data_IF_463951350459
#
_entry.id   IF_463951350459
#
_cell.length_a   1.000
_cell.length_b   1.000
_cell.length_c   1.000
_cell.angle_alpha   90.00
_cell.angle_beta   90.00
_cell.angle_gamma   90.00
#
_symmetry.space_group_name_H-M   'P 1'
#
loop_
_entity.id
_entity.type
_entity.pdbx_description
1 polymer ?
#
# COMPACT_ATOMS: atom_id res chain seq x y z
N UNK A 1 20.35 0.45 4.09
CA UNK A 1 21.04 1.61 4.47
C UNK A 1 21.98 1.33 5.62
N UNK A 2 21.68 0.24 6.63
CA UNK A 2 22.98 -0.20 7.30
C UNK A 2 24.05 -1.30 6.80
N UNK A 3 24.09 -1.22 5.78
CA UNK A 3 24.58 -2.11 4.97
C UNK A 3 26.24 -0.98 3.57
N UNK A 4 24.82 0.00 3.73
CA UNK A 4 26.10 1.12 3.25
C UNK A 4 26.61 2.32 3.60
N UNK A 5 25.81 2.28 4.42
CA UNK A 5 26.89 3.78 5.33
C UNK A 5 26.26 5.01 5.10
N UNK A 6 24.91 4.88 4.82
CA UNK A 6 24.44 5.94 4.15
C UNK A 6 24.11 7.00 5.63
N UNK A 7 24.01 8.01 5.62
CA UNK A 7 23.74 8.93 6.66
C UNK A 7 22.27 9.75 6.12
N UNK A 8 21.02 9.44 7.21
CA UNK A 8 19.93 9.82 6.93
C UNK A 8 20.11 11.20 6.50
N UNK A 9 19.47 11.59 5.53
CA UNK A 9 19.05 12.74 4.27
C UNK A 9 17.50 13.28 4.31
N UNK A 10 17.39 14.40 3.88
CA UNK A 10 15.88 14.97 3.78
C UNK A 10 14.98 13.97 2.43
N UNK A 11 16.55 13.65 1.76
CA UNK A 11 16.00 12.90 0.20
C UNK A 11 15.49 11.33 0.67
N UNK A 12 16.62 10.65 2.05
CA UNK A 12 16.45 9.33 2.15
C UNK A 12 14.76 9.30 2.96
N UNK A 13 14.59 10.49 3.87
CA UNK A 13 13.56 9.85 4.31
C UNK A 13 12.09 10.78 3.74
N UNK A 14 12.33 11.11 2.32
CA UNK A 14 10.92 11.17 1.06
C UNK A 14 11.11 9.89 0.11
N UNK A 15 12.39 8.84 0.14
CA UNK A 15 12.50 8.18 -0.55
C UNK A 15 11.76 6.83 0.42
N UNK A 16 11.93 7.03 1.68
CA UNK A 16 11.53 5.93 2.47
C UNK A 16 10.05 6.14 2.62
N UNK A 17 9.24 7.41 2.74
CA UNK A 17 8.05 7.37 2.59
C UNK A 17 7.01 6.94 1.25
N UNK A 18 7.91 7.09 -0.02
CA UNK A 18 7.31 6.58 -0.98
C UNK A 18 7.54 5.22 -1.85
N UNK A 19 8.38 4.67 -0.69
CA UNK A 19 9.08 3.06 -0.72
C UNK A 19 8.00 2.28 0.08
N UNK A 20 7.65 2.87 1.68
CA UNK A 20 6.73 2.63 1.99
C UNK A 20 5.14 1.96 0.81
N UNK A 21 4.54 3.41 0.69
CA UNK A 21 3.87 3.20 -0.31
C UNK A 21 3.96 2.34 -1.45
N UNK A 22 4.89 1.98 -2.43
CA UNK A 22 4.78 1.21 -2.89
C UNK A 22 5.31 -0.12 -2.88
N UNK A 23 5.34 -0.31 -1.84
CA UNK A 23 5.95 -1.81 -1.37
C UNK A 23 4.37 -2.14 -1.00
N UNK A 24 3.47 -1.69 -0.79
CA UNK A 24 2.18 -2.24 0.07
C UNK A 24 1.18 -2.35 -1.61
N UNK A 25 1.32 -1.58 -2.60
CA UNK A 25 0.66 -1.23 -3.82
C UNK A 25 0.26 -2.77 -4.16
N UNK A 26 1.22 -3.48 -4.58
CA UNK A 26 1.27 -4.53 -5.02
C UNK A 26 0.10 -5.75 -4.58
N UNK A 27 0.19 -5.82 -2.91
CA UNK A 27 -0.27 -6.36 -2.24
C UNK A 27 -1.88 -6.15 -2.51
N UNK A 28 -2.30 -4.78 -2.39
CA UNK A 28 -3.69 -4.21 -1.93
C UNK A 28 -4.23 -4.83 -3.81
N UNK A 29 -3.28 -4.76 -4.87
CA UNK A 29 -3.89 -5.09 -6.19
C UNK A 29 -3.92 -6.64 -6.26
N UNK A 30 -3.31 -7.62 -5.68
CA UNK A 30 -3.47 -9.13 -5.08
C UNK A 30 -4.89 -9.07 -4.42
N UNK A 31 -5.14 -8.20 -3.25
CA UNK A 31 -6.46 -8.38 -2.49
C UNK A 31 -7.81 -8.00 -3.45
N UNK A 32 -7.56 -6.86 -4.02
CA UNK A 32 -8.76 -6.39 -4.89
C UNK A 32 -9.10 -7.56 -6.42
N UNK A 33 -7.86 -7.94 -6.53
CA UNK A 33 -8.27 -9.25 -7.38
C UNK A 33 -8.60 -10.65 -6.86
N UNK A 34 -8.52 -10.37 -5.38
CA UNK A 34 -9.21 -11.68 -4.53
C UNK A 34 -10.90 -11.24 -4.42
N UNK A 35 -11.05 -10.07 -4.10
CA UNK A 35 -12.33 -9.40 -4.19
C UNK A 35 -13.19 -9.98 -5.34
N UNK A 36 -12.52 -9.21 -6.17
CA UNK A 36 -13.31 -9.70 -7.80
C UNK A 36 -13.25 -10.64 -7.98
N UNK A 37 -12.43 -12.10 -7.89
CA UNK A 37 -12.79 -13.16 -8.03
C UNK A 37 -13.95 -13.67 -7.15
N UNK A 38 -14.12 -12.99 -5.97
CA UNK A 38 -15.23 -13.30 -5.17
C UNK A 38 -16.90 -12.96 -5.37
N UNK A 39 -16.86 -11.79 -6.48
CA UNK A 39 -18.31 -11.90 -6.92
C UNK A 39 -18.63 -12.93 -8.21
N UNK A 40 -17.39 -13.24 -8.65
CA UNK A 40 -17.51 -14.43 -9.73
C UNK A 40 -17.50 -16.30 -9.61
N UNK A 41 -17.49 -16.60 -8.21
CA UNK A 41 -17.94 -17.56 -7.81
C UNK A 41 -18.51 -18.66 -7.98
N UNK A 42 -18.16 -19.53 -8.55
CA UNK A 42 -18.98 -20.70 -9.59
C UNK A 42 -19.72 -21.13 -8.43
N UNK A 43 -21.42 -21.49 -8.89
CA UNK A 43 -22.18 -21.98 -7.74
C UNK A 43 -21.54 -23.11 -6.76
N UNK A 44 -20.92 -23.91 -8.02
CA UNK A 44 -20.55 -25.10 -7.52
C UNK A 44 -19.19 -26.01 -6.35
N UNK A 45 -18.60 -24.51 -6.34
CA UNK A 45 -16.95 -23.99 -5.34
C UNK A 45 -17.37 -23.63 -4.11
N UNK A 46 -19.13 -23.59 -3.63
CA UNK A 46 -19.92 -22.24 -2.42
C UNK A 46 -20.09 -23.38 -1.29
N UNK A 47 -19.69 -24.65 -1.40
CA UNK A 47 -19.84 -25.61 -0.53
C UNK A 47 -18.92 -25.42 0.68
N UNK A 48 -17.80 -25.58 0.34
CA UNK A 48 -16.55 -25.32 0.97
C UNK A 48 -15.48 -23.62 1.05
N UNK A 49 -15.54 -23.47 2.52
CA UNK A 49 -14.90 -22.65 2.26
C UNK A 49 -13.38 -22.31 2.41
N UNK A 50 -12.70 -23.66 2.26
CA UNK A 50 -11.47 -23.72 1.94
C UNK A 50 -11.00 -23.49 1.02
N UNK A 51 -11.76 -24.38 -0.50
CA UNK A 51 -11.80 -24.11 -1.40
C UNK A 51 -12.42 -23.02 -2.69
N UNK A 52 -13.18 -22.48 -1.92
CA UNK A 52 -13.52 -21.13 -2.26
C UNK A 52 -12.62 -20.04 -2.10
N UNK A 53 -11.55 -19.94 -0.85
CA UNK A 53 -10.36 -19.50 -0.57
C UNK A 53 -8.98 -19.60 -1.80
N UNK A 54 -8.95 -20.86 -1.74
CA UNK A 54 -8.19 -21.39 -2.70
C UNK A 54 -8.40 -20.81 -3.99
N UNK A 55 -9.75 -21.06 -4.58
CA UNK A 55 -9.96 -20.53 -5.63
C UNK A 55 -10.03 -19.26 -6.29
N UNK A 56 -10.44 -18.35 -5.30
CA UNK A 56 -10.49 -16.85 -5.30
C UNK A 56 -9.11 -16.39 -5.56
N UNK A 57 -7.98 -17.04 -4.49
CA UNK A 57 -6.59 -16.73 -4.62
C UNK A 57 -6.14 -17.06 -5.71
N UNK A 58 -6.45 -18.57 -6.25
CA UNK A 58 -5.65 -18.64 -7.61
C UNK A 58 -6.10 -17.73 -8.71
N UNK A 59 -7.59 -17.34 -8.96
CA UNK A 59 -8.10 -16.31 -10.35
C UNK A 59 -7.58 -14.96 -9.77
N UNK A 60 -7.26 -14.40 -8.80
CA UNK A 60 -6.71 -13.27 -8.39
C UNK A 60 -5.52 -13.33 -9.02
N UNK A 61 -4.41 -14.35 -8.48
CA UNK A 61 -3.04 -14.40 -9.27
C UNK A 61 -3.10 -14.37 -10.62
N UNK A 62 -4.06 -15.53 -11.49
CA UNK A 62 -4.14 -15.32 -12.64
C UNK A 62 -4.22 -14.16 -13.54
N UNK A 63 -5.69 -13.21 -12.97
CA UNK A 63 -6.28 -12.30 -13.47
C UNK A 63 -5.08 -11.06 -13.46
N UNK A 64 -4.57 -10.76 -12.20
CA UNK A 64 -3.65 -9.59 -11.73
C UNK A 64 -2.32 -9.53 -12.00
N UNK A 65 -1.78 -10.93 -11.14
CA UNK A 65 -0.57 -11.32 -10.83
C UNK A 65 0.11 -11.01 -12.08
N UNK A 66 0.11 -10.92 -13.78
CA UNK A 66 0.61 -10.69 -14.90
C UNK A 66 0.85 -9.56 -14.71
N UNK A 67 -0.09 -8.17 -14.74
CA UNK A 67 -0.12 -6.93 -14.99
C UNK A 67 0.76 -6.38 -13.30
N UNK A 68 1.08 -7.41 -12.47
CA UNK A 68 2.14 -7.01 -10.97
C UNK A 68 3.05 -6.94 -11.27
N UNK A 69 3.28 -8.19 -11.98
CA UNK A 69 4.79 -8.37 -12.75
C UNK A 69 5.30 -7.86 -13.89
N UNK A 70 5.05 -7.12 -14.88
CA UNK A 70 4.94 -6.26 -15.69
C UNK A 70 5.34 -4.87 -15.67
N UNK A 71 4.57 -5.00 -13.93
CA UNK A 71 4.76 -3.27 -13.28
C UNK A 71 5.59 -3.15 -12.69
N UNK A 72 6.27 -4.25 -12.21
CA UNK A 72 7.47 -4.37 -11.41
C UNK A 72 8.69 -4.38 -12.45
N UNK A 73 8.83 -4.91 -13.43
CA UNK A 73 9.76 -5.29 -14.37
C UNK A 73 9.99 -3.69 -14.89
N UNK A 74 8.55 -3.15 -15.18
CA UNK A 74 8.82 -1.76 -15.95
C UNK A 74 9.58 -0.59 -14.33
N UNK A 75 8.97 -1.00 -13.34
CA UNK A 75 9.77 0.17 -12.68
C UNK A 75 11.26 -0.44 -12.58
N UNK A 76 11.82 -1.35 -12.57
CA UNK A 76 13.28 -1.76 -12.05
C UNK A 76 13.86 -1.11 -13.59
N UNK A 77 12.94 -1.41 -14.77
CA UNK A 77 13.49 -0.95 -16.26
C UNK A 77 14.23 0.46 -15.82
N UNK A 78 13.09 1.55 -14.98
CA UNK A 78 12.92 2.80 -15.22
C UNK A 78 14.41 3.05 -13.78
N UNK A 79 14.59 2.41 -13.35
CA UNK A 79 15.64 2.78 -11.72
C UNK A 79 17.22 2.55 -12.92
N UNK A 80 16.78 1.94 -14.58
CA UNK A 80 18.41 1.64 -14.55
C UNK A 80 18.82 3.09 -15.43
N UNK A 81 18.41 3.86 -16.03
CA UNK A 81 19.00 5.66 -16.26
C UNK A 81 19.03 6.41 -14.88
N UNK A 82 18.42 6.00 -14.05
CA UNK A 82 18.81 7.24 -12.34
C UNK A 82 20.51 6.51 -12.02
N UNK A 83 20.43 4.90 -12.30
CA UNK A 83 22.07 4.61 -11.81
C UNK A 83 23.09 5.57 -12.15
N UNK A 84 22.36 6.07 -13.63
CA UNK A 84 23.29 6.64 -14.18
C UNK A 84 23.45 8.29 -14.08
N UNK A 85 22.63 8.41 -13.16
CA UNK A 85 22.09 10.11 -12.60
C UNK A 85 23.37 10.65 -12.08
N UNK A 86 24.03 11.53 -12.62
CA UNK A 86 25.33 12.31 -11.54
C UNK A 86 25.12 13.05 -10.57
N UNK A 87 23.72 13.34 -10.68
CA UNK A 87 22.99 13.78 -9.43
C UNK A 87 22.68 12.42 -8.62
N UNK A 88 23.63 13.00 -7.02
CA UNK A 88 23.74 11.88 -6.20
C UNK A 88 22.31 11.42 -5.53
N UNK A 89 21.59 12.66 -5.34
CA UNK A 89 19.89 12.01 -4.89
C UNK A 89 19.16 11.17 -5.59
N UNK A 90 18.74 11.01 -7.05
CA UNK A 90 18.40 10.23 -8.35
C UNK A 90 19.10 9.27 -7.92
N UNK A 91 20.32 8.70 -7.46
CA UNK A 91 21.38 7.56 -7.94
C UNK A 91 21.14 7.07 -7.08
N UNK A 92 20.72 7.08 -5.93
CA UNK A 92 20.73 6.75 -4.37
C UNK A 92 18.75 6.32 -4.32
N UNK A 93 18.10 7.12 -4.60
CA UNK A 93 16.78 6.89 -4.69
C UNK A 93 16.26 5.40 -5.84
N UNK A 94 16.91 5.53 -6.89
CA UNK A 94 16.99 4.52 -7.89
C UNK A 94 16.99 3.39 -7.57
N UNK A 95 18.30 3.23 -6.38
CA UNK A 95 19.03 1.72 -5.86
C UNK A 95 17.67 1.25 -4.98
N UNK A 96 17.11 2.24 -4.13
CA UNK A 96 16.34 2.05 -3.19
C UNK A 96 15.10 1.31 -3.76
N UNK A 97 14.30 2.15 -4.81
CA UNK A 97 13.23 1.76 -5.17
C UNK A 97 13.82 0.45 -6.43
N UNK A 98 14.25 -0.02 -6.86
CA UNK A 98 15.04 -1.12 -7.01
C UNK A 98 14.37 -2.25 -6.27
N UNK A 99 15.47 -2.33 -5.65
CA UNK A 99 15.55 -2.94 -4.16
C UNK A 99 13.81 -3.35 -3.59
N UNK A 100 13.22 -2.05 -3.59
CA UNK A 100 12.27 -2.28 -2.80
C UNK A 100 10.98 -3.13 -3.85
N UNK A 101 10.90 -3.05 -4.69
CA UNK A 101 10.13 -3.58 -5.75
C UNK A 101 10.16 -4.87 -6.13
N UNK A 102 12.00 -5.51 -5.87
CA UNK A 102 12.59 -7.12 -5.98
C UNK A 102 11.46 -7.56 -5.02
N UNK A 103 11.57 -6.55 -3.50
CA UNK A 103 11.40 -7.64 -2.34
C UNK A 103 9.99 -7.37 -2.51
N UNK A 104 8.91 -6.48 -2.46
CA UNK A 104 7.83 -6.23 -2.71
C UNK A 104 7.09 -7.25 -3.23
N UNK A 105 7.49 -7.12 -5.12
CA UNK A 105 6.75 -8.51 -5.60
C UNK A 105 6.91 -9.85 -5.62
N UNK A 106 8.02 -10.28 -4.75
CA UNK A 106 8.25 -11.63 -4.30
C UNK A 106 7.38 -12.09 -3.10
N UNK A 107 7.42 -10.88 -2.45
CA UNK A 107 6.57 -10.47 -0.73
C UNK A 107 5.13 -11.01 -1.32
N UNK A 108 4.77 -10.36 -2.11
CA UNK A 108 3.03 -10.19 -2.75
C UNK A 108 2.79 -11.63 -3.38
N UNK A 109 3.83 -12.09 -4.22
CA UNK A 109 3.18 -13.37 -5.03
C UNK A 109 3.54 -14.82 -4.26
N UNK A 110 4.60 -14.50 -3.09
CA UNK A 110 4.37 -15.39 -1.92
C UNK A 110 3.74 -16.00 -1.06
N UNK A 111 4.04 -14.63 -0.04
CA UNK A 111 3.73 -14.00 1.15
C UNK A 111 2.15 -14.10 1.24
N UNK A 112 1.79 -12.94 0.37
CA UNK A 112 0.45 -12.41 0.28
C UNK A 112 -0.52 -13.39 -0.20
N UNK A 113 0.01 -13.87 -1.20
CA UNK A 113 -0.64 -15.05 -1.74
C UNK A 113 -1.44 -16.04 -1.06
N UNK A 114 -0.14 -16.88 -0.34
CA UNK A 114 -0.39 -18.04 0.53
C UNK A 114 -1.12 -17.71 1.74
N UNK A 115 -1.31 -16.20 2.59
CA UNK A 115 -1.97 -15.76 2.94
C UNK A 115 -3.38 -15.55 2.95
N UNK A 116 -3.17 -15.12 1.70
CA UNK A 116 -5.37 -14.94 1.37
C UNK A 116 -5.80 -16.40 1.11
N UNK A 117 -4.98 -17.20 0.36
CA UNK A 117 -5.27 -18.70 0.67
C UNK A 117 -5.82 -19.19 1.76
N UNK A 118 -5.30 -18.62 2.88
CA UNK A 118 -5.45 -19.72 4.55
C UNK A 118 -6.40 -18.94 4.99
N UNK A 119 -6.02 -17.42 5.45
CA UNK A 119 -6.78 -16.41 6.30
C UNK A 119 -7.66 -15.52 5.79
N UNK A 120 -7.54 -15.81 4.53
CA UNK A 120 -8.87 -14.64 3.89
C UNK A 120 -10.31 -15.10 3.59
N UNK A 121 -11.58 -13.93 4.15
CA UNK A 121 -12.49 -14.36 4.34
C UNK A 121 -13.16 -14.80 2.94
N UNK A 122 -13.67 -16.18 3.10
CA UNK A 122 -14.26 -16.85 1.75
C UNK A 122 -15.46 -16.03 1.58
N UNK A 123 -16.33 -15.40 1.64
CA UNK A 123 -17.64 -14.70 1.56
C UNK A 123 -17.38 -13.51 2.27
N UNK A 124 -16.49 -12.02 1.52
CA UNK A 124 -16.87 -10.66 1.83
C UNK A 124 -17.36 -10.34 0.56
N UNK A 125 -18.69 -10.04 0.97
CA UNK A 125 -19.34 -8.77 0.19
C UNK A 125 -19.42 -7.82 0.80
N UNK A 126 -18.82 -6.83 -0.27
CA UNK A 126 -18.66 -5.02 0.18
C UNK A 126 -20.59 -4.30 0.18
N UNK A 127 -20.73 -4.48 1.66
CA UNK A 127 -21.74 -4.14 1.86
C UNK A 127 -21.85 -2.25 1.47
N UNK A 128 -22.36 -1.81 0.42
CA UNK A 128 -22.33 -0.01 0.60
C UNK A 128 -22.37 0.04 2.05
N UNK A 129 -23.30 0.07 2.73
CA UNK A 129 -23.48 0.53 3.91
C UNK A 129 -22.80 0.26 4.74
N UNK A 130 -21.36 -0.11 4.84
CA UNK A 130 -20.38 -0.31 5.76
C UNK A 130 -19.54 0.72 4.99
N UNK A 131 -19.10 1.15 4.03
CA UNK A 131 -18.55 2.39 3.60
C UNK A 131 -19.00 3.60 3.78
N UNK A 132 -20.05 3.67 3.92
CA UNK A 132 -21.22 5.09 4.19
C UNK A 132 -21.02 5.23 5.71
N UNK A 133 -21.00 3.79 6.71
CA UNK A 133 -20.67 4.17 7.83
C UNK A 133 -19.06 4.71 8.47
N UNK A 134 -18.05 4.04 7.07
CA UNK A 134 -16.99 4.14 7.59
C UNK A 134 -16.62 5.91 7.47
N UNK A 135 -17.13 6.15 6.21
CA UNK A 135 -16.89 7.71 5.38
C UNK A 135 -17.18 8.57 6.31
N UNK A 136 -18.62 8.07 6.94
CA UNK A 136 -19.16 9.43 8.03
C UNK A 136 -18.48 9.01 9.08
N UNK A 137 -17.56 7.90 10.07
CA UNK A 137 -16.91 8.16 11.35
C UNK A 137 -15.67 8.88 10.92
N UNK A 138 -15.71 8.92 9.62
CA UNK A 138 -13.86 9.75 9.17
C UNK A 138 -14.19 11.20 9.05
N UNK A 139 -15.00 11.47 8.44
CA UNK A 139 -15.50 13.07 8.05
C UNK A 139 -16.07 13.47 9.86
N UNK A 140 -16.52 12.70 10.62
CA UNK A 140 -16.97 12.93 12.28
C UNK A 140 -15.37 13.24 13.03
N UNK A 141 -14.30 12.17 12.53
CA UNK A 141 -13.03 12.27 12.97
C UNK A 141 -12.21 13.47 13.16
N UNK A 142 -12.22 13.80 11.58
CA UNK A 142 -11.60 15.13 10.58
C UNK A 142 -12.33 16.38 11.42
N UNK A 143 -13.88 16.40 11.36
CA UNK A 143 -14.59 17.64 11.75
C UNK A 143 -13.66 18.02 13.65
N UNK A 144 -14.24 16.40 14.53
CA UNK A 144 -13.96 16.87 15.54
C UNK A 144 -12.30 17.02 15.82
N UNK A 145 -11.17 17.01 14.88
CA UNK A 145 -10.06 17.46 15.22
C UNK A 145 -9.95 18.49 14.63
N UNK A 146 -10.22 18.94 13.50
CA UNK A 146 -10.48 20.41 13.29
C UNK A 146 -11.21 21.28 14.35
N UNK A 147 -12.41 20.77 14.81
CA UNK A 147 -12.98 21.44 16.03
C UNK A 147 -12.33 21.78 17.33
N UNK A 148 -11.54 20.81 17.40
CA UNK A 148 -10.53 21.13 19.08
C UNK A 148 -9.25 21.75 18.18
N UNK A 149 -9.14 21.94 16.89
CA UNK A 149 -7.61 22.62 16.70
C UNK A 149 -8.31 24.00 16.68
N UNK A 150 -9.72 24.40 16.34
CA UNK A 150 -9.85 25.79 16.45
C UNK A 150 -10.53 26.37 17.43
N UNK A 151 -10.90 25.02 18.76
CA UNK A 151 -10.65 25.74 20.19
C UNK A 151 -9.62 26.14 20.79
N UNK A 152 -8.15 25.33 20.53
CA UNK A 152 -7.22 25.66 20.81
C UNK A 152 -6.53 26.83 20.29
N UNK A 153 -7.01 27.08 19.06
CA UNK A 153 -6.49 28.49 18.69
C UNK A 153 -7.14 29.46 19.30
N UNK A 154 -8.65 29.71 19.52
CA UNK A 154 -9.61 30.18 20.29
C UNK A 154 -9.20 30.61 21.85
N UNK A 155 -8.91 29.54 22.45
CA UNK A 155 -8.21 29.57 23.68
C UNK A 155 -6.86 30.16 23.96
N UNK A 156 -6.22 30.72 22.54
CA UNK A 156 -4.89 31.65 22.82
C UNK A 156 -3.87 30.49 23.29
N UNK A 157 -4.21 29.18 22.98
CA UNK A 157 -2.51 27.77 22.84
C UNK A 157 -1.67 28.41 21.86
N UNK A 158 -0.41 28.70 22.27
CA UNK A 158 0.54 28.64 21.45
C UNK A 158 0.87 27.71 20.72
N UNK A 159 -0.13 27.16 19.22
CA UNK A 159 0.36 25.84 18.74
C UNK A 159 2.23 26.13 18.08
N UNK A 160 3.31 25.66 18.58
CA UNK A 160 3.92 25.67 18.26
C UNK A 160 4.54 25.21 16.67
N UNK A 161 4.36 26.38 15.65
CA UNK A 161 4.69 26.07 13.72
C UNK A 161 5.59 25.06 13.56
N UNK A 162 6.18 24.38 12.74
CA UNK A 162 7.24 23.56 12.22
C UNK A 162 8.47 24.79 12.03
N UNK A 163 8.11 26.38 11.84
CA UNK A 163 9.37 27.17 11.43
C UNK A 163 9.47 27.83 13.01
N UNK A 164 9.28 27.25 14.33
CA UNK A 164 9.55 27.85 15.55
C UNK A 164 8.89 29.31 15.79
N UNK A 165 8.00 29.42 14.81
CA UNK A 165 6.94 31.04 15.23
C UNK A 165 5.28 30.10 16.08
N UNK A 166 4.76 31.36 16.95
CA UNK A 166 3.48 30.96 17.33
C UNK A 166 2.69 31.61 17.06
N UNK A 167 1.72 31.28 16.71
CA UNK A 167 -0.06 31.73 16.11
C UNK A 167 -0.12 32.19 17.83
#
# INVERSE_FOLDING_TARGET
MYWSGWEMGAVEAISLSILVGSSVDYCVHLVEGYLLAGENLPPHQAEDAHSQRQWRTLEAVRHVGVAIVSSALTTVIATVPLFFCIIAPFAKFGKIVALNTGVSILYTLTVSTALLGIMAPGSFTRTRTSFLKALGAVLLAGALGLGACLLLLWSGYKVPLPNGTSL
#
